data_IF_722451185660
#
_entry.id   IF_722451185660
#
_cell.length_a   1.000
_cell.length_b   1.000
_cell.length_c   1.000
_cell.angle_alpha   90.00
_cell.angle_beta   90.00
_cell.angle_gamma   90.00
#
_symmetry.space_group_name_H-M   'P 1'
#
loop_
_entity.id
_entity.type
_entity.pdbx_description
1 polymer ?
#
# COMPACT_ATOMS: atom_id res chain seq x y z
N UNK A 1 45.53 -0.95 -10.20
CA UNK A 1 44.50 -0.18 -9.40
C UNK A 1 44.55 0.63 -8.19
N UNK A 2 44.81 1.87 -7.75
CA UNK A 2 44.37 2.06 -6.68
C UNK A 2 43.12 1.74 -6.07
N UNK A 3 42.46 1.74 -4.54
CA UNK A 3 41.49 2.16 -4.34
C UNK A 3 41.65 3.49 -3.54
N UNK A 4 39.93 4.01 -3.85
CA UNK A 4 39.89 5.40 -2.71
C UNK A 4 39.55 6.38 -3.69
N UNK A 5 40.47 7.72 -3.34
CA UNK A 5 40.00 8.59 -4.34
C UNK A 5 40.63 8.85 -5.85
N UNK A 6 41.76 8.38 -6.31
CA UNK A 6 42.08 8.23 -7.26
C UNK A 6 40.83 7.41 -8.60
N UNK A 7 40.04 6.25 -7.60
CA UNK A 7 39.26 5.44 -8.38
C UNK A 7 37.81 5.99 -8.73
N UNK A 8 37.54 7.01 -7.73
CA UNK A 8 36.69 7.70 -7.43
C UNK A 8 35.93 8.49 -8.86
N UNK A 9 37.12 9.21 -9.55
CA UNK A 9 36.88 9.90 -10.69
C UNK A 9 36.30 9.67 -12.02
N UNK A 10 36.69 7.95 -12.23
CA UNK A 10 36.35 7.37 -12.94
C UNK A 10 34.82 6.83 -12.72
N UNK A 11 34.14 7.26 -11.62
CA UNK A 11 32.67 6.61 -11.36
C UNK A 11 31.73 7.74 -12.24
N UNK A 12 31.69 7.68 -13.34
CA UNK A 12 30.88 8.72 -14.43
C UNK A 12 29.51 8.44 -14.76
N UNK A 13 29.38 6.70 -15.02
CA UNK A 13 28.64 5.73 -15.59
C UNK A 13 27.49 5.65 -14.67
N UNK A 14 25.68 6.04 -14.58
CA UNK A 14 25.06 5.61 -14.10
C UNK A 14 24.08 4.46 -14.20
N UNK A 15 23.77 3.35 -13.34
CA UNK A 15 23.23 2.10 -13.26
C UNK A 15 22.10 2.20 -13.40
N UNK A 16 21.19 3.54 -12.15
CA UNK A 16 20.21 3.52 -12.54
C UNK A 16 19.11 4.68 -12.40
N UNK A 17 18.10 4.49 -13.09
CA UNK A 17 17.11 5.89 -13.44
C UNK A 17 15.97 6.23 -12.38
N UNK A 18 15.40 7.17 -12.94
CA UNK A 18 13.64 7.19 -12.54
C UNK A 18 12.92 5.99 -12.95
N UNK A 19 12.37 4.91 -12.13
CA UNK A 19 11.32 4.48 -12.32
C UNK A 19 9.66 5.04 -12.38
N UNK A 20 9.18 4.75 -13.93
CA UNK A 20 7.95 5.09 -14.32
C UNK A 20 6.77 4.90 -13.27
N UNK A 21 7.19 3.73 -12.53
CA UNK A 21 5.97 3.06 -11.72
C UNK A 21 6.45 3.45 -10.18
N UNK A 22 7.08 3.71 -9.68
CA UNK A 22 7.53 3.79 -8.18
C UNK A 22 8.12 5.63 -8.23
N UNK A 23 8.47 5.86 -9.23
CA UNK A 23 9.00 7.09 -8.80
C UNK A 23 10.41 7.06 -8.27
N UNK A 24 10.91 6.40 -8.12
CA UNK A 24 12.27 6.19 -7.69
C UNK A 24 13.49 5.82 -8.41
N UNK A 25 14.34 6.03 -8.18
CA UNK A 25 15.37 6.50 -8.46
C UNK A 25 16.51 5.17 -8.34
N UNK A 26 15.51 4.13 -9.16
CA UNK A 26 16.11 2.23 -9.23
C UNK A 26 15.66 1.88 -9.87
N UNK A 27 15.66 2.42 -11.05
CA UNK A 27 15.65 1.59 -12.45
C UNK A 27 16.97 1.29 -12.90
N UNK A 28 16.89 -0.10 -12.82
CA UNK A 28 18.51 -0.58 -13.42
C UNK A 28 18.41 -0.61 -14.90
N UNK A 29 18.91 0.19 -15.99
CA UNK A 29 19.20 0.51 -17.34
C UNK A 29 19.57 -0.73 -17.97
N UNK A 30 20.35 -1.69 -17.61
CA UNK A 30 21.07 -2.98 -18.20
C UNK A 30 20.31 -3.85 -18.13
N UNK A 31 19.56 -3.91 -16.84
CA UNK A 31 18.49 -4.91 -16.53
C UNK A 31 17.13 -5.05 -16.86
N UNK A 32 17.27 -3.93 -17.23
CA UNK A 32 15.35 -3.55 -17.44
C UNK A 32 14.37 -3.13 -16.66
N UNK A 33 14.86 -3.32 -14.80
CA UNK A 33 14.16 -3.67 -13.84
C UNK A 33 14.77 -2.90 -12.87
N UNK A 34 13.33 -2.30 -12.38
CA UNK A 34 13.60 -1.61 -10.82
C UNK A 34 13.82 -2.43 -9.61
N UNK A 35 14.78 -2.19 -8.98
CA UNK A 35 14.81 -2.67 -7.89
C UNK A 35 14.27 -2.37 -6.25
N UNK A 36 13.49 -1.40 -6.72
CA UNK A 36 12.29 -0.75 -5.46
C UNK A 36 11.03 -1.42 -5.76
N UNK A 37 10.31 -1.25 -6.57
CA UNK A 37 9.06 -2.08 -6.84
C UNK A 37 9.04 -3.37 -7.92
N UNK A 38 10.05 -3.65 -8.79
CA UNK A 38 10.28 -4.96 -9.54
C UNK A 38 9.99 -4.94 -11.23
N UNK A 39 9.31 -3.36 -11.40
CA UNK A 39 8.92 -2.53 -12.48
C UNK A 39 9.57 -3.28 -13.48
N UNK A 40 9.01 -3.78 -15.13
CA UNK A 40 10.25 -4.64 -16.14
C UNK A 40 10.43 -6.29 -15.63
N UNK A 41 9.98 -6.28 -14.68
CA UNK A 41 10.07 -7.93 -14.52
C UNK A 41 8.86 -8.84 -13.85
N UNK A 42 8.55 -7.93 -12.98
CA UNK A 42 6.84 -8.27 -12.51
C UNK A 42 6.00 -6.92 -12.58
N UNK A 43 4.41 -7.99 -12.50
CA UNK A 43 3.59 -6.64 -12.32
C UNK A 43 3.13 -6.47 -11.33
N UNK A 44 3.15 -7.43 -10.14
CA UNK A 44 3.01 -7.21 -9.28
C UNK A 44 4.21 -6.01 -8.68
N UNK A 45 4.02 -5.73 -7.12
CA UNK A 45 4.76 -4.71 -6.66
C UNK A 45 5.95 -5.72 -5.94
N UNK A 46 7.14 -5.33 -6.17
CA UNK A 46 8.00 -6.31 -5.21
C UNK A 46 7.74 -5.63 -3.68
N UNK A 47 7.84 -6.59 -2.91
CA UNK A 47 7.71 -6.28 -1.08
C UNK A 47 8.59 -7.68 -0.68
N UNK A 48 9.26 -7.39 0.74
CA UNK A 48 9.54 -8.59 1.36
C UNK A 48 9.01 -8.63 2.91
N UNK A 49 8.58 -9.78 3.75
CA UNK A 49 8.21 -9.47 4.77
C UNK A 49 9.33 -9.54 5.60
N UNK A 50 10.67 -9.23 5.28
CA UNK A 50 11.71 -9.26 6.18
C UNK A 50 12.27 -7.36 6.59
N UNK A 51 11.41 -6.79 5.69
CA UNK A 51 11.79 -5.17 5.61
C UNK A 51 10.31 -4.57 6.03
N UNK A 52 10.31 -4.34 6.98
CA UNK A 52 8.77 -3.66 7.64
C UNK A 52 8.91 -2.22 7.19
N UNK A 53 9.90 -1.26 7.47
CA UNK A 53 9.78 0.39 6.90
C UNK A 53 10.04 -0.12 5.46
N UNK A 54 10.12 -0.78 5.02
CA UNK A 54 10.04 -0.59 3.13
C UNK A 54 8.62 -0.95 2.85
N UNK A 55 8.37 -1.96 3.34
CA UNK A 55 6.89 -1.72 3.36
C UNK A 55 5.86 -0.75 4.22
N UNK A 56 5.91 -0.21 5.27
CA UNK A 56 5.34 0.80 5.36
C UNK A 56 5.74 2.24 4.58
N UNK A 57 6.58 2.46 4.25
CA UNK A 57 6.98 3.48 3.11
C UNK A 57 5.93 3.72 2.25
N UNK A 58 5.62 2.92 1.84
CA UNK A 58 4.72 2.49 0.01
C UNK A 58 3.29 1.58 0.32
N UNK A 59 2.69 1.28 1.64
CA UNK A 59 1.69 0.56 1.83
C UNK A 59 0.61 1.87 1.36
N UNK A 60 -0.49 0.96 1.21
CA UNK A 60 -2.08 2.29 1.24
C UNK A 60 -2.51 2.63 2.62
N UNK A 61 -2.20 4.23 1.96
CA UNK A 61 -2.63 5.37 3.16
C UNK A 61 -1.45 6.50 2.76
N UNK A 62 -0.35 5.73 2.23
CA UNK A 62 0.89 6.90 2.05
C UNK A 62 0.59 7.44 0.92
N UNK A 63 -0.26 7.68 -0.06
CA UNK A 63 -0.38 8.21 -1.13
C UNK A 63 -1.81 9.32 -0.99
N UNK A 64 -2.39 9.59 -2.17
CA UNK A 64 -3.40 10.92 -2.08
C UNK A 64 -4.85 10.05 -1.65
N UNK A 65 -4.81 8.91 -1.90
CA UNK A 65 -5.96 8.34 -1.62
C UNK A 65 -7.06 7.65 -2.79
N UNK A 66 -7.37 9.06 -3.64
CA UNK A 66 -8.44 9.24 -4.23
C UNK A 66 -9.54 8.79 -4.36
N UNK A 67 -9.68 7.71 -4.86
CA UNK A 67 -10.89 6.35 -4.21
C UNK A 67 -11.26 5.76 -3.33
N UNK A 68 -10.38 5.72 -2.62
CA UNK A 68 -10.08 4.80 -1.13
C UNK A 68 -10.82 6.14 0.06
N UNK A 69 -10.41 7.09 -0.26
CA UNK A 69 -10.80 8.49 1.08
C UNK A 69 -12.00 8.36 1.67
N UNK A 70 -12.92 8.45 -0.03
CA UNK A 70 -14.13 8.68 -0.13
C UNK A 70 -14.91 7.06 -0.37
N UNK A 71 -14.35 6.21 0.03
CA UNK A 71 -15.07 4.71 0.17
C UNK A 71 -15.92 4.69 1.45
N UNK A 72 -15.08 5.12 2.93
CA UNK A 72 -16.03 4.91 4.09
C UNK A 72 -17.09 6.20 3.93
N UNK A 73 -17.36 7.22 3.41
CA UNK A 73 -18.00 8.00 2.70
C UNK A 73 -19.79 7.57 1.92
N UNK A 74 -19.08 6.83 1.08
CA UNK A 74 -19.78 6.10 0.15
C UNK A 74 -20.28 4.82 0.50
N UNK A 75 -19.95 3.40 1.23
CA UNK A 75 -20.24 2.72 1.88
C UNK A 75 -20.73 3.63 3.08
N UNK A 76 -22.28 3.03 2.91
CA UNK A 76 -23.30 2.80 4.10
C UNK A 76 -22.71 2.25 5.07
N UNK A 77 -22.24 3.01 6.51
CA UNK A 77 -21.68 2.64 7.56
C UNK A 77 -22.25 1.47 7.71
N UNK A 78 -21.33 0.14 8.23
CA UNK A 78 -22.04 -1.06 9.22
C UNK A 78 -22.70 -0.74 10.23
N UNK A 79 -23.77 0.60 10.28
CA UNK A 79 -24.71 0.18 11.39
C UNK A 79 -25.79 -0.66 10.98
N UNK A 80 -25.86 -1.67 10.49
CA UNK A 80 -26.00 -2.67 10.09
C UNK A 80 -26.16 -4.21 11.35
N UNK A 81 -24.61 -4.45 11.69
CA UNK A 81 -24.74 -5.01 12.45
C UNK A 81 -25.28 -5.35 13.66
N UNK A 82 -25.17 -3.90 14.06
CA UNK A 82 -25.65 -3.34 15.28
C UNK A 82 -27.45 -3.36 15.42
N UNK A 83 -27.84 -2.85 13.89
CA UNK A 83 -29.12 -2.58 14.06
C UNK A 83 -29.98 -3.28 13.45
N UNK A 84 -29.86 -4.17 13.38
CA UNK A 84 -30.65 -5.53 12.87
C UNK A 84 -30.58 -6.42 14.54
N UNK A 85 -29.59 -6.45 14.85
CA UNK A 85 -29.58 -7.35 16.58
C UNK A 85 -30.19 -6.36 17.55
N UNK A 86 -30.03 -5.21 17.85
CA UNK A 86 -30.58 -4.06 18.09
C UNK A 86 -32.59 -4.08 17.86
N UNK A 87 -32.48 -4.23 16.94
CA UNK A 87 -34.16 -4.43 16.39
C UNK A 87 -34.86 -5.43 16.53
N UNK A 88 -33.88 -6.87 16.36
CA UNK A 88 -34.69 -7.90 16.67
C UNK A 88 -35.31 -8.33 18.14
N UNK A 89 -33.78 -7.70 18.80
CA UNK A 89 -34.02 -7.58 20.83
C UNK A 89 -35.28 -6.82 20.89
N UNK A 90 -35.63 -5.21 20.05
CA UNK A 90 -36.17 -4.43 20.66
C UNK A 90 -37.93 -5.32 20.30
N UNK A 91 -37.66 -6.08 19.01
CA UNK A 91 -39.30 -7.00 18.33
C UNK A 91 -39.26 -7.99 19.42
N UNK A 92 -38.19 -8.24 20.34
CA UNK A 92 -38.49 -9.29 21.04
C UNK A 92 -39.01 -9.27 22.61
N UNK A 93 -38.57 -8.29 22.93
CA UNK A 93 -38.86 -7.61 23.75
C UNK A 93 -40.22 -6.59 24.02
N UNK A 94 -41.03 -6.31 22.87
CA UNK A 94 -41.93 -5.70 22.44
C UNK A 94 -43.00 -7.02 22.57
N UNK A 95 -42.82 -8.25 22.06
CA UNK A 95 -43.53 -9.16 22.43
C UNK A 95 -43.56 -9.59 23.72
N UNK A 96 -42.82 -9.88 24.39
CA UNK A 96 -42.82 -10.07 25.79
C UNK A 96 -43.55 -9.47 26.56
N UNK A 97 -43.60 -7.77 26.33
CA UNK A 97 -44.41 -6.98 26.96
C UNK A 97 -45.86 -7.27 26.41
N UNK A 98 -46.82 -7.67 25.51
CA UNK A 98 -47.42 -7.63 24.91
C UNK A 98 -47.96 -9.13 24.87
N UNK A 99 -47.08 -10.11 25.62
CA UNK A 99 -48.32 -11.37 26.44
C UNK A 99 -48.42 -11.47 27.97
N UNK A 100 -48.19 -9.73 28.49
CA UNK A 100 -48.51 -10.14 29.95
C UNK A 100 -49.98 -8.98 29.50
#
# INVERSE_FOLDING_TARGET
MTKGTFSFGRRHTKVHDLCRRCGKHSFHIRKERCAACGYGHTTKIRTYNWSEKSMRRRTTGSGRMMTLKNQDKKTPMLTKFSDRHAALVRKQLKKNLMFH
#
